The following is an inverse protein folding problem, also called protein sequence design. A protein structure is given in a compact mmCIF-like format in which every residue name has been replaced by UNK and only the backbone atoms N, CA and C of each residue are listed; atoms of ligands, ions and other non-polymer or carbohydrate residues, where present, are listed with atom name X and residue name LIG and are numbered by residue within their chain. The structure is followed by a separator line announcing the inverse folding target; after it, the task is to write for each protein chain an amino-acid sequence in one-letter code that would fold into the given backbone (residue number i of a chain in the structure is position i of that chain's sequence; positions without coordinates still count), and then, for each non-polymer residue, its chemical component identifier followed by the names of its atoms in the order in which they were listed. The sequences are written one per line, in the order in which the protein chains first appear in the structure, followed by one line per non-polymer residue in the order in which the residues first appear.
data_IF_297461893148
#
_entry.id   IF_297461893148
#
_cell.length_a   1.000
_cell.length_b   1.000
_cell.length_c   1.000
_cell.angle_alpha   90.00
_cell.angle_beta   90.00
_cell.angle_gamma   90.00
#
_symmetry.space_group_name_H-M   'P 1'
#
loop_
_entity.id
_entity.type
_entity.pdbx_description
1 polymer ?
#
# COMPACT_ATOMS: atom_id res chain seq x y z
N UNK A 1 11.28 30.51 -17.53
CA UNK A 1 11.32 29.07 -17.75
C UNK A 1 11.98 27.99 -17.00
N UNK A 2 11.50 26.79 -17.52
CA UNK A 2 11.52 25.55 -16.00
C UNK A 2 13.27 25.25 -16.21
N UNK A 3 13.69 25.02 -14.52
CA UNK A 3 15.37 24.43 -15.39
C UNK A 3 14.89 23.00 -15.25
N UNK A 4 14.08 22.12 -14.84
CA UNK A 4 13.38 21.25 -14.89
C UNK A 4 12.06 20.76 -15.84
N UNK A 5 11.85 19.99 -17.06
CA UNK A 5 10.67 19.63 -17.43
C UNK A 5 10.61 17.91 -17.38
N UNK A 6 9.53 17.33 -16.68
CA UNK A 6 9.24 15.77 -17.10
C UNK A 6 7.81 15.31 -17.46
N UNK A 7 8.24 14.40 -18.39
CA UNK A 7 7.20 13.96 -18.91
C UNK A 7 6.79 12.03 -19.17
N UNK A 8 5.82 11.75 -19.16
CA UNK A 8 5.69 10.46 -18.67
C UNK A 8 5.02 10.08 -20.04
N UNK A 9 4.83 8.92 -20.45
CA UNK A 9 4.08 8.12 -21.04
C UNK A 9 4.42 8.06 -23.01
N UNK A 10 4.22 7.10 -24.02
CA UNK A 10 4.04 7.12 -25.16
C UNK A 10 5.76 6.81 -25.76
N UNK A 11 6.67 5.99 -25.15
CA UNK A 11 7.60 5.62 -25.27
C UNK A 11 7.53 3.81 -25.43
N UNK A 12 6.74 3.40 -25.35
CA UNK A 12 5.99 1.66 -25.65
C UNK A 12 6.50 1.61 -27.48
N UNK A 13 5.78 0.57 -27.73
CA UNK A 13 6.12 -0.18 -29.01
C UNK A 13 4.75 0.09 -30.03
N UNK A 14 3.79 0.45 -29.06
CA UNK A 14 2.17 0.60 -29.91
C UNK A 14 2.07 1.63 -30.85
N UNK A 15 1.32 2.08 -31.92
CA UNK A 15 0.93 3.16 -32.45
C UNK A 15 0.30 4.55 -31.96
N UNK A 16 0.07 4.36 -30.71
CA UNK A 16 0.04 5.58 -29.64
C UNK A 16 1.30 6.18 -29.12
N UNK A 17 2.14 5.25 -29.25
CA UNK A 17 3.38 5.69 -27.95
C UNK A 17 4.47 6.82 -29.15
N UNK A 18 3.76 7.97 -29.63
CA UNK A 18 4.40 8.55 -30.46
C UNK A 18 5.22 9.55 -29.71
N UNK A 19 5.27 9.45 -28.55
CA UNK A 19 6.34 10.48 -27.72
C UNK A 19 7.64 10.53 -27.79
N UNK A 20 8.55 9.11 -28.65
CA UNK A 20 9.82 9.57 -28.83
C UNK A 20 10.19 10.06 -30.10
N UNK A 21 8.99 10.42 -31.51
CA UNK A 21 9.22 10.50 -32.61
C UNK A 21 8.68 12.29 -32.31
N UNK A 22 8.19 12.64 -31.85
CA UNK A 22 7.64 14.24 -31.16
C UNK A 22 8.35 14.74 -30.69
N UNK A 23 9.21 14.18 -29.36
CA UNK A 23 10.81 14.62 -28.86
C UNK A 23 11.87 14.51 -29.31
N UNK A 24 12.02 14.29 -30.58
CA UNK A 24 13.37 13.90 -31.60
C UNK A 24 13.07 15.11 -32.72
N UNK A 25 11.78 15.40 -32.78
CA UNK A 25 11.68 15.96 -33.83
C UNK A 25 11.61 17.98 -33.14
N UNK A 26 10.95 17.78 -31.85
CA UNK A 26 11.17 19.29 -30.85
C UNK A 26 12.59 19.23 -30.74
N UNK A 27 13.32 18.57 -30.69
CA UNK A 27 14.79 18.81 -29.69
C UNK A 27 15.37 18.95 -31.35
N UNK A 28 15.36 18.82 -32.16
CA UNK A 28 16.04 18.57 -33.27
C UNK A 28 17.30 17.61 -33.55
N UNK A 29 17.02 16.37 -33.03
CA UNK A 29 17.80 15.75 -32.93
C UNK A 29 17.32 14.52 -33.84
N UNK A 30 18.93 14.37 -34.55
CA UNK A 30 18.70 12.16 -35.59
C UNK A 30 18.36 11.86 -34.31
N UNK A 31 18.55 10.11 -35.03
CA UNK A 31 18.45 8.79 -34.39
C UNK A 31 19.32 7.87 -34.89
N UNK A 32 19.66 6.96 -33.88
CA UNK A 32 20.34 5.57 -34.63
C UNK A 32 20.10 4.56 -33.74
N UNK A 33 20.14 3.81 -34.60
CA UNK A 33 19.54 1.97 -33.59
C UNK A 33 20.85 1.70 -33.10
N UNK A 34 19.94 1.12 -31.95
CA UNK A 34 21.08 0.38 -30.81
C UNK A 34 21.06 -0.80 -31.02
N UNK A 35 22.02 -2.08 -32.00
CA UNK A 35 21.35 -3.46 -32.03
C UNK A 35 22.22 -4.33 -31.01
N UNK A 36 22.71 -3.60 -30.19
CA UNK A 36 23.04 -4.42 -28.68
C UNK A 36 21.75 -4.38 -27.60
N UNK A 37 21.37 -3.31 -27.71
CA UNK A 37 20.44 -3.06 -27.15
C UNK A 37 18.61 -4.26 -27.68
N UNK A 38 18.66 -4.11 -29.05
CA UNK A 38 17.44 -4.81 -29.83
C UNK A 38 18.24 -6.40 -29.31
N UNK A 39 19.66 -6.69 -29.34
CA UNK A 39 19.88 -8.52 -29.26
C UNK A 39 19.56 -8.30 -27.64
N UNK A 40 19.82 -7.94 -26.60
CA UNK A 40 19.40 -7.90 -25.21
C UNK A 40 17.64 -7.51 -25.43
N UNK A 41 17.14 -7.07 -25.97
CA UNK A 41 15.81 -7.37 -25.52
C UNK A 41 14.97 -8.86 -26.35
N UNK A 42 15.37 -8.99 -27.74
CA UNK A 42 15.22 -10.68 -28.52
C UNK A 42 15.38 -11.41 -26.98
N UNK A 43 16.77 -11.39 -26.56
CA UNK A 43 17.48 -12.33 -25.42
C UNK A 43 16.07 -12.19 -24.24
N UNK A 44 14.97 -10.95 -23.77
CA UNK A 44 14.73 -10.98 -22.92
C UNK A 44 13.05 -11.71 -23.06
N UNK A 45 13.06 -11.07 -24.05
CA UNK A 45 11.60 -11.92 -24.82
C UNK A 45 11.66 -13.66 -24.64
N UNK A 46 12.57 -13.79 -25.42
CA UNK A 46 12.76 -15.12 -25.57
C UNK A 46 12.90 -16.47 -24.21
N UNK A 47 13.17 -15.62 -23.10
CA UNK A 47 13.31 -16.65 -21.93
C UNK A 47 11.84 -16.81 -21.29
N UNK A 48 10.95 -15.43 -21.97
CA UNK A 48 9.48 -15.53 -21.01
C UNK A 48 8.86 -17.21 -22.55
N UNK A 49 9.59 -17.40 -23.48
CA UNK A 49 8.71 -17.79 -24.24
C UNK A 49 8.18 -17.27 -25.78
N UNK A 50 8.40 -15.98 -26.08
CA UNK A 50 7.69 -14.84 -26.61
C UNK A 50 8.99 -14.85 -27.62
N UNK A 51 8.68 -14.94 -28.90
CA UNK A 51 9.07 -14.00 -30.01
C UNK A 51 8.66 -12.05 -30.25
N UNK A 52 9.87 -11.33 -30.03
CA UNK A 52 9.70 -9.94 -30.22
C UNK A 52 9.00 -9.49 -31.41
N UNK A 53 7.99 -8.58 -30.98
CA UNK A 53 7.21 -8.20 -32.44
C UNK A 53 8.42 -7.46 -32.82
N UNK A 54 7.81 -6.89 -34.30
CA UNK A 54 8.75 -5.71 -35.23
C UNK A 54 8.33 -4.58 -34.71
N UNK A 55 7.53 -4.49 -33.76
CA UNK A 55 6.72 -3.01 -33.31
C UNK A 55 8.33 -2.37 -32.47
N UNK A 56 8.01 -3.20 -31.42
CA UNK A 56 9.40 -3.17 -30.79
C UNK A 56 10.78 -2.63 -31.22
N UNK A 57 11.01 -2.47 -32.44
CA UNK A 57 11.99 -2.09 -33.01
C UNK A 57 12.58 -0.40 -32.85
N UNK A 58 11.38 0.88 -32.32
CA UNK A 58 10.97 1.55 -31.82
C UNK A 58 12.12 2.23 -30.89
N UNK A 59 11.58 0.85 -29.54
CA UNK A 59 12.46 1.19 -28.74
C UNK A 59 13.98 1.31 -28.63
N UNK A 60 14.77 0.58 -30.06
CA UNK A 60 15.99 0.66 -29.96
C UNK A 60 16.92 1.66 -30.48
N UNK A 61 15.56 2.47 -30.75
CA UNK A 61 16.33 4.21 -31.43
C UNK A 61 16.79 4.80 -30.40
N UNK A 62 17.71 5.78 -30.35
CA UNK A 62 18.22 6.08 -29.40
C UNK A 62 18.73 7.71 -30.36
N UNK A 63 18.50 8.60 -29.46
CA UNK A 63 18.82 10.07 -30.54
C UNK A 63 20.58 10.15 -30.13
N UNK A 64 20.84 10.79 -31.56
CA UNK A 64 22.29 11.29 -31.69
C UNK A 64 22.94 12.11 -30.77
N UNK A 65 22.29 13.42 -30.56
CA UNK A 65 21.82 13.98 -29.16
C UNK A 65 21.17 13.81 -28.34
N UNK A 66 21.45 14.29 -26.92
CA UNK A 66 21.23 13.65 -25.58
C UNK A 66 21.50 12.53 -25.49
N UNK A 67 20.23 11.91 -23.98
CA UNK A 67 21.33 10.40 -23.40
C UNK A 67 20.23 9.92 -23.03
N UNK A 68 20.09 8.57 -23.20
CA UNK A 68 19.10 7.29 -23.07
C UNK A 68 19.22 7.16 -21.17
N UNK A 69 17.85 7.18 -20.70
CA UNK A 69 17.86 6.40 -19.21
C UNK A 69 17.44 5.30 -18.76
N UNK A 70 18.35 4.00 -18.52
CA UNK A 70 18.09 3.15 -18.62
C UNK A 70 16.90 2.53 -17.64
N UNK A 71 16.15 1.18 -18.36
CA UNK A 71 14.97 0.65 -17.74
C UNK A 71 15.18 -0.53 -16.91
N UNK A 72 15.55 -0.77 -16.22
CA UNK A 72 16.35 -2.28 -15.01
C UNK A 72 14.13 -3.03 -15.47
N UNK A 73 13.13 -2.65 -15.08
CA UNK A 73 12.17 -3.13 -14.70
C UNK A 73 11.55 -3.68 -16.15
N UNK A 74 11.51 -2.50 -17.05
CA UNK A 74 10.80 -2.64 -18.58
C UNK A 74 11.56 -2.84 -19.82
N UNK A 75 10.97 -2.40 -20.87
CA UNK A 75 11.75 -2.50 -22.35
C UNK A 75 11.51 -0.89 -22.54
N UNK A 76 11.16 -0.05 -21.86
CA UNK A 76 10.81 1.43 -22.74
C UNK A 76 11.83 2.78 -22.13
N UNK A 77 13.10 2.68 -22.62
CA UNK A 77 14.06 3.50 -22.23
C UNK A 77 13.69 4.97 -22.03
N UNK A 78 13.59 5.68 -21.37
CA UNK A 78 13.48 6.86 -21.04
C UNK A 78 14.69 7.92 -21.94
N UNK A 79 14.50 9.13 -22.33
CA UNK A 79 15.12 9.81 -22.51
C UNK A 79 15.33 11.53 -21.90
N UNK A 80 16.65 12.16 -21.84
CA UNK A 80 16.95 13.52 -21.45
C UNK A 80 17.83 14.21 -22.68
N UNK A 81 17.35 14.87 -22.28
CA UNK A 81 17.49 16.63 -23.28
C UNK A 81 17.73 17.55 -22.55
N UNK A 82 18.91 18.53 -22.97
CA UNK A 82 19.28 19.85 -22.71
C UNK A 82 19.05 20.57 -23.80
N UNK A 83 17.87 21.51 -23.20
CA UNK A 83 17.33 22.84 -23.90
C UNK A 83 17.56 23.93 -23.63
N UNK A 84 18.64 24.54 -24.07
CA UNK A 84 18.65 25.81 -23.50
C UNK A 84 19.44 25.95 -22.11
N UNK A 85 18.43 26.55 -21.13
CA UNK A 85 18.88 26.00 -19.69
C UNK A 85 18.04 25.16 -19.09
N UNK A 86 16.81 24.38 -19.82
CA UNK A 86 16.03 23.41 -19.60
C UNK A 86 16.60 22.30 -19.79
N UNK A 87 16.49 21.28 -18.47
CA UNK A 87 16.66 19.44 -18.91
C UNK A 87 15.15 19.49 -19.25
N UNK A 88 15.13 18.56 -20.56
CA UNK A 88 13.82 17.43 -20.46
C UNK A 88 14.24 16.40 -20.54
N UNK A 89 13.49 15.99 -19.47
CA UNK A 89 13.20 14.26 -19.52
C UNK A 89 12.06 13.39 -20.17
N UNK A 90 12.11 12.68 -20.72
CA UNK A 90 10.93 11.69 -20.83
C UNK A 90 10.82 9.80 -20.02
N UNK A 91 9.73 9.77 -19.35
CA UNK A 91 9.64 8.94 -19.04
C UNK A 91 9.11 7.99 -19.80
N UNK A 92 8.21 6.26 -19.16
CA UNK A 92 7.46 5.44 -19.99
C UNK A 92 6.38 5.61 -18.84
N UNK A 93 4.94 5.59 -19.45
CA UNK A 93 3.60 6.05 -18.84
C UNK A 93 3.18 4.65 -17.51
N UNK A 94 3.89 3.57 -18.20
CA UNK A 94 4.19 2.24 -16.68
C UNK A 94 4.48 2.46 -15.48
N UNK A 95 3.46 3.14 -13.95
CA UNK A 95 3.99 3.86 -13.04
C UNK A 95 5.19 2.59 -12.58
N UNK A 96 5.30 1.38 -12.68
CA UNK A 96 6.16 0.48 -11.98
C UNK A 96 7.97 0.90 -12.91
N UNK A 97 8.02 0.85 -14.27
CA UNK A 97 9.39 1.35 -14.87
C UNK A 97 9.00 3.23 -14.15
N UNK A 98 8.04 3.65 -14.49
CA UNK A 98 8.07 5.09 -14.19
C UNK A 98 9.18 5.21 -12.97
N UNK A 99 9.04 4.70 -11.65
CA UNK A 99 9.00 4.64 -10.43
C UNK A 99 10.52 4.45 -10.16
N UNK A 100 10.61 2.84 -10.93
CA UNK A 100 12.55 2.24 -10.90
C UNK A 100 13.01 3.57 -11.78
N UNK A 101 13.20 3.82 -12.58
CA UNK A 101 13.76 4.69 -13.19
C UNK A 101 13.84 6.51 -12.93
N UNK A 102 13.34 6.86 -11.96
CA UNK A 102 12.94 7.94 -11.13
C UNK A 102 13.99 7.61 -9.96
N UNK A 103 14.25 6.61 -9.03
CA UNK A 103 14.35 6.10 -8.31
C UNK A 103 15.95 5.83 -8.29
N UNK A 104 16.33 5.47 -9.54
CA UNK A 104 17.67 4.75 -9.93
C UNK A 104 18.74 5.67 -10.78
N UNK A 105 17.36 6.91 -11.35
CA UNK A 105 18.49 8.34 -12.04
C UNK A 105 18.12 9.38 -12.59
N UNK A 106 17.13 9.96 -12.05
CA UNK A 106 16.01 10.66 -12.12
C UNK A 106 16.42 11.93 -10.82
N UNK A 107 16.11 11.27 -10.12
CA UNK A 107 16.22 11.53 -8.12
C UNK A 107 17.67 11.55 -7.58
N UNK A 108 18.85 10.54 -8.09
CA UNK A 108 20.07 11.03 -8.09
C UNK A 108 20.72 11.99 -8.86
N UNK A 109 20.31 12.29 -10.23
CA UNK A 109 20.74 13.21 -10.77
C UNK A 109 20.21 14.52 -10.47
N UNK A 110 19.12 15.43 -9.76
CA UNK A 110 18.22 16.25 -9.37
C UNK A 110 19.24 16.77 -8.04
N UNK A 111 19.42 15.60 -7.05
CA UNK A 111 20.00 16.19 -5.95
C UNK A 111 21.93 16.28 -6.44
N UNK A 112 22.32 15.81 -7.39
CA UNK A 112 23.52 16.40 -7.97
C UNK A 112 23.55 17.62 -8.58
N UNK A 113 22.40 18.09 -8.61
CA UNK A 113 22.57 19.55 -8.89
C UNK A 113 21.95 20.59 -8.27
N UNK A 114 22.52 20.35 -6.94
CA UNK A 114 22.05 20.74 -5.81
C UNK A 114 20.84 21.32 -4.55
N UNK A 115 19.99 20.46 -5.76
CA UNK A 115 18.51 20.61 -4.42
C UNK A 115 18.17 19.89 -3.58
N UNK A 116 18.19 20.81 -2.71
CA UNK A 116 18.21 20.19 -1.11
C UNK A 116 16.37 19.45 -0.99
N UNK A 117 16.67 18.61 -0.62
CA UNK A 117 14.63 18.17 -0.27
C UNK A 117 14.84 18.73 1.24
N UNK A 118 13.96 19.27 1.43
CA UNK A 118 13.61 19.54 2.93
C UNK A 118 13.55 17.89 4.09
N UNK A 119 13.77 18.06 4.94
CA UNK A 119 13.85 16.86 6.35
C UNK A 119 12.20 16.85 6.26
N UNK A 120 11.59 15.20 6.28
CA UNK A 120 10.38 14.85 6.02
C UNK A 120 10.22 13.93 7.09
N UNK A 121 8.99 14.02 7.94
CA UNK A 121 8.66 12.75 8.67
C UNK A 121 7.13 12.79 8.08
N UNK A 122 6.69 10.98 8.13
CA UNK A 122 5.11 10.61 7.68
C UNK A 122 4.71 9.72 9.13
N UNK A 123 3.84 10.59 9.34
CA UNK A 123 3.24 9.86 10.60
C UNK A 123 1.80 9.18 10.37
N UNK A 124 1.70 7.69 10.30
CA UNK A 124 0.91 6.87 9.97
C UNK A 124 -0.49 6.84 10.87
N UNK A 125 -1.49 6.95 10.47
CA UNK A 125 -2.45 6.77 11.84
C UNK A 125 -3.84 5.97 11.49
N UNK A 126 -4.21 5.52 12.72
CA UNK A 126 -5.45 4.36 12.39
C UNK A 126 -6.59 4.58 13.37
N UNK A 127 -7.96 4.38 12.97
CA UNK A 127 -9.09 4.60 14.63
C UNK A 127 -9.05 5.49 14.95
N UNK A 128 -8.88 7.10 14.02
CA UNK A 128 -9.07 8.31 14.43
C UNK A 128 -9.72 9.22 13.65
N UNK A 129 -10.97 9.98 13.41
CA UNK A 129 -11.33 10.48 12.65
C UNK A 129 -10.17 11.81 12.34
N UNK A 130 -10.10 12.22 11.05
CA UNK A 130 -9.19 13.58 10.70
C UNK A 130 -9.50 14.93 11.29
N UNK A 131 -10.91 15.07 12.00
CA UNK A 131 -11.00 16.30 12.81
C UNK A 131 -10.84 16.04 13.87
N UNK A 132 -10.89 14.76 14.73
CA UNK A 132 -10.23 14.42 16.22
C UNK A 132 -8.99 14.47 16.48
N UNK A 133 -8.40 14.15 14.89
CA UNK A 133 -6.99 14.18 14.99
C UNK A 133 -6.45 15.34 15.08
N UNK A 134 -6.63 16.38 14.14
CA UNK A 134 -6.75 17.05 13.51
C UNK A 134 -6.66 18.53 15.01
N UNK A 135 -7.49 18.19 15.76
CA UNK A 135 -8.09 18.94 17.44
C UNK A 135 -6.82 18.52 18.02
N UNK A 136 -6.56 17.49 18.60
CA UNK A 136 -5.70 16.90 19.41
C UNK A 136 -4.50 17.63 19.14
N UNK A 137 -3.58 17.77 17.91
CA UNK A 137 -2.61 18.14 17.50
C UNK A 137 -2.40 19.93 17.47
N UNK A 138 -3.71 20.27 17.56
CA UNK A 138 -3.48 21.75 16.72
C UNK A 138 -2.71 22.59 18.26
N UNK A 139 -2.58 22.42 19.33
CA UNK A 139 -2.01 22.81 20.46
C UNK A 139 -0.66 22.43 20.43
N UNK A 140 0.19 21.91 19.64
CA UNK A 140 1.35 21.83 19.19
C UNK A 140 1.91 22.06 17.84
N UNK A 141 0.89 22.16 17.11
CA UNK A 141 0.87 22.52 15.60
C UNK A 141 1.07 24.16 15.32
N UNK A 142 -0.21 24.77 15.74
CA UNK A 142 -0.16 25.98 15.83
C UNK A 142 0.58 27.09 16.60
N UNK A 143 1.81 26.54 16.94
CA UNK A 143 3.15 27.75 17.70
C UNK A 143 4.11 27.29 17.11
N UNK A 144 4.01 26.64 15.59
CA UNK A 144 5.24 25.55 14.81
C UNK A 144 5.04 26.32 13.44
N UNK A 145 5.82 27.92 13.22
CA UNK A 145 6.18 28.25 11.74
C UNK A 145 7.40 27.78 11.13
N UNK A 146 8.13 27.22 11.35
CA UNK A 146 9.03 26.21 10.78
C UNK A 146 9.15 24.80 10.02
N UNK A 147 7.72 24.16 10.33
CA UNK A 147 7.25 23.26 9.44
C UNK A 147 6.09 23.68 8.94
N UNK A 148 5.86 22.50 7.52
CA UNK A 148 4.87 22.47 7.00
C UNK A 148 4.27 21.09 7.60
N UNK A 149 2.76 21.39 8.13
CA UNK A 149 1.84 20.44 7.64
C UNK A 149 1.01 19.61 6.91
N UNK A 150 1.00 18.80 6.36
CA UNK A 150 0.05 17.83 5.56
C UNK A 150 -0.79 16.58 5.93
N UNK A 151 -2.24 16.76 5.35
CA UNK A 151 -2.80 15.51 6.25
C UNK A 151 -3.50 15.25 5.06
N UNK A 152 -3.28 13.82 4.96
CA UNK A 152 -3.30 13.02 3.81
C UNK A 152 -4.45 11.34 4.01
N UNK A 153 -5.42 11.79 3.90
CA UNK A 153 -6.95 10.94 4.62
C UNK A 153 -7.13 9.75 3.85
N UNK A 154 -6.88 9.01 3.65
CA UNK A 154 -7.12 7.17 3.20
C UNK A 154 -7.86 6.52 3.69
N UNK A 155 -8.25 5.21 3.36
CA UNK A 155 -9.08 4.27 3.61
C UNK A 155 -8.14 3.57 4.98
N UNK A 156 -7.17 4.08 5.33
CA UNK A 156 -6.42 3.24 5.75
C UNK A 156 -6.24 3.91 7.27
N UNK A 157 -6.20 5.36 7.25
CA UNK A 157 -6.78 6.27 8.39
C UNK A 157 -5.89 7.76 7.82
N UNK A 158 -5.41 8.76 8.41
CA UNK A 158 -4.81 10.16 8.05
C UNK A 158 -3.71 9.79 8.45
N UNK A 159 -2.89 9.74 6.98
CA UNK A 159 -1.68 10.54 7.38
C UNK A 159 -0.85 12.06 7.86
N UNK A 160 -0.12 11.93 8.15
CA UNK A 160 0.53 13.17 9.01
C UNK A 160 1.85 13.16 8.41
N UNK A 161 2.08 14.15 7.23
CA UNK A 161 3.26 15.06 6.49
C UNK A 161 3.86 15.96 7.36
N UNK A 162 5.41 16.33 7.87
CA UNK A 162 5.87 16.52 8.42
C UNK A 162 6.65 17.21 8.09
N UNK A 163 6.90 18.55 7.70
CA UNK A 163 8.12 19.21 6.66
C UNK A 163 8.70 19.97 7.06
N UNK A 164 10.49 20.09 7.83
CA UNK A 164 10.62 21.04 7.61
C UNK A 164 12.47 20.94 7.22
N UNK A 165 12.65 22.51 7.39
CA UNK A 165 14.55 22.78 7.17
C UNK A 165 15.47 21.66 8.25
N UNK A 166 14.89 22.22 9.12
CA UNK A 166 15.68 22.00 10.44
C UNK A 166 15.15 20.47 11.02
N UNK A 167 16.11 19.70 10.87
CA UNK A 167 15.83 18.27 11.29
C UNK A 167 15.25 18.23 13.16
N UNK A 168 16.11 18.93 13.78
CA UNK A 168 15.40 19.28 15.37
C UNK A 168 13.77 19.29 15.25
N UNK A 169 13.89 20.19 14.73
CA UNK A 169 12.60 21.12 14.73
C UNK A 169 11.67 19.75 14.57
N UNK A 170 12.09 19.16 13.73
CA UNK A 170 10.92 18.20 13.04
C UNK A 170 11.17 16.93 13.57
N UNK A 171 12.25 16.32 14.43
CA UNK A 171 12.09 15.20 15.46
C UNK A 171 11.18 15.80 16.83
N UNK A 172 11.43 17.12 17.06
CA UNK A 172 10.28 17.16 18.28
C UNK A 172 9.05 17.61 18.45
N UNK A 173 8.84 17.92 16.94
CA UNK A 173 7.36 18.23 16.58
C UNK A 173 6.74 16.49 16.21
N UNK A 174 7.59 15.71 15.55
CA UNK A 174 6.96 14.51 15.17
C UNK A 174 6.74 13.49 16.83
N UNK A 175 7.51 13.93 17.79
CA UNK A 175 7.69 13.69 18.91
C UNK A 175 6.15 13.42 19.82
N UNK A 176 6.51 15.14 19.52
CA UNK A 176 5.25 15.88 20.42
C UNK A 176 3.72 15.42 19.96
N UNK A 177 3.50 15.17 18.31
CA UNK A 177 2.39 14.77 18.22
C UNK A 177 2.30 12.94 18.31
N UNK A 178 3.64 12.37 18.24
CA UNK A 178 3.63 10.76 18.48
C UNK A 178 3.20 10.50 19.84
N UNK A 179 3.41 11.47 21.43
CA UNK A 179 2.82 11.33 22.56
C UNK A 179 1.20 12.04 22.45
N UNK A 180 1.14 12.62 21.94
CA UNK A 180 -0.34 12.74 21.68
C UNK A 180 -1.37 12.04 21.51
N UNK A 181 -1.06 11.41 20.17
CA UNK A 181 -1.90 10.26 19.20
C UNK A 181 -1.71 9.02 19.78
N UNK A 182 -0.54 9.02 20.42
CA UNK A 182 -0.10 7.65 21.20
C UNK A 182 -0.57 6.27 19.72
N UNK A 183 -1.38 5.33 20.34
CA UNK A 183 -1.53 4.20 19.78
C UNK A 183 -2.03 4.29 18.71
N UNK A 184 -2.90 5.56 18.37
CA UNK A 184 -3.38 6.10 16.79
C UNK A 184 -3.01 6.17 16.00
N UNK A 185 -1.28 6.64 16.13
CA UNK A 185 0.05 6.00 15.15
C UNK A 185 0.19 4.18 15.37
N UNK A 186 0.52 4.11 14.21
CA UNK A 186 1.07 2.55 13.71
C UNK A 186 2.28 2.40 13.23
N UNK A 187 2.61 3.74 12.76
CA UNK A 187 3.80 3.45 11.80
C UNK A 187 4.55 4.87 11.35
N UNK A 188 5.80 5.03 11.41
CA UNK A 188 6.47 6.40 11.08
C UNK A 188 6.93 5.26 9.44
N UNK A 189 6.56 6.50 8.34
CA UNK A 189 7.18 6.35 6.93
C UNK A 189 6.17 5.31 6.45
N UNK A 190 6.63 5.23 5.48
CA UNK A 190 5.15 4.26 4.07
C UNK A 190 5.44 2.54 4.52
N UNK A 191 5.21 2.58 5.94
CA UNK A 191 5.20 1.31 6.46
C UNK A 191 3.57 0.75 6.52
N UNK A 192 3.22 -0.52 6.05
CA UNK A 192 1.88 -0.79 6.31
C UNK A 192 1.66 -1.32 7.85
N UNK A 193 0.78 -1.34 7.71
CA UNK A 193 0.27 -2.34 9.13
C UNK A 193 0.25 -3.83 9.40
N UNK A 194 0.30 -4.42 8.06
CA UNK A 194 0.85 -5.91 8.25
C UNK A 194 2.22 -6.27 8.73
N UNK A 195 2.61 -5.01 8.06
CA UNK A 195 4.37 -4.78 8.47
C UNK A 195 4.46 -5.08 9.99
N UNK A 196 4.01 -3.90 10.61
CA UNK A 196 4.25 -3.69 12.10
C UNK A 196 3.38 -4.84 12.83
N UNK A 197 2.11 -5.54 12.66
CA UNK A 197 1.86 -6.34 12.80
C UNK A 197 2.67 -7.50 13.13
N UNK A 198 3.46 -8.28 11.59
CA UNK A 198 4.33 -8.75 11.58
C UNK A 198 5.39 -9.26 11.80
N UNK A 199 5.54 -7.88 12.37
CA UNK A 199 6.84 -7.52 13.07
C UNK A 199 6.94 -7.83 14.82
N UNK A 200 6.02 -7.52 15.39
CA UNK A 200 5.62 -7.36 16.59
C UNK A 200 5.68 -8.81 17.21
N UNK A 201 4.80 -9.48 15.92
CA UNK A 201 4.50 -10.93 16.24
C UNK A 201 5.80 -11.89 16.45
N UNK A 202 6.67 -11.69 15.50
CA UNK A 202 7.89 -12.02 15.05
C UNK A 202 9.14 -11.75 16.66
N UNK A 203 8.74 -10.75 16.77
CA UNK A 203 9.82 -10.03 18.11
C UNK A 203 9.18 -10.92 19.16
N UNK A 204 7.93 -10.76 19.49
CA UNK A 204 6.98 -11.84 20.60
C UNK A 204 7.17 -13.52 20.12
N UNK A 205 7.72 -14.04 19.31
CA UNK A 205 7.73 -15.28 19.43
C UNK A 205 6.08 -15.76 18.93
N UNK A 206 5.42 -15.35 18.62
CA UNK A 206 4.16 -15.07 19.03
C UNK A 206 3.45 -15.89 17.30
N UNK A 207 2.26 -16.45 17.50
CA UNK A 207 1.49 -16.70 16.24
C UNK A 207 0.33 -16.31 15.97
N UNK A 208 -0.38 -16.47 14.59
CA UNK A 208 -1.49 -15.70 14.25
C UNK A 208 -2.03 -16.78 13.68
N UNK A 209 -3.43 -16.78 13.02
CA UNK A 209 -4.50 -17.73 11.70
C UNK A 209 -5.32 -15.81 11.51
N UNK A 210 -5.90 -16.20 10.47
CA UNK A 210 -6.89 -15.19 9.98
C UNK A 210 -8.16 -16.38 9.42
N UNK A 211 -9.52 -15.80 9.97
CA UNK A 211 -10.98 -16.43 9.48
C UNK A 211 -11.51 -15.46 8.72
N UNK A 212 -11.53 -15.17 7.65
CA UNK A 212 -11.87 -13.91 6.33
C UNK A 212 -13.48 -14.32 5.90
N UNK A 213 -14.51 -13.55 6.00
CA UNK A 213 -15.80 -13.61 5.47
C UNK A 213 -15.79 -12.23 4.50
N UNK A 214 -16.54 -11.19 4.76
CA UNK A 214 -16.01 -10.44 4.06
C UNK A 214 -15.01 -9.31 3.21
N UNK A 215 -13.94 -9.95 3.78
CA UNK A 215 -12.72 -9.39 2.74
C UNK A 215 -12.20 -9.81 2.02
N UNK A 216 -12.38 -11.60 2.07
CA UNK A 216 -12.43 -12.31 1.07
C UNK A 216 -11.13 -12.83 0.64
N UNK A 217 -9.87 -13.00 1.67
CA UNK A 217 -8.76 -12.97 1.07
C UNK A 217 -7.87 -11.79 1.82
N UNK A 218 -8.56 -10.96 1.87
CA UNK A 218 -7.52 -9.46 1.30
C UNK A 218 -6.72 -9.28 2.86
N UNK A 219 -6.62 -9.51 4.25
CA UNK A 219 -6.29 -9.34 4.91
C UNK A 219 -4.64 -10.73 5.36
N UNK A 220 -5.17 -12.12 4.74
CA UNK A 220 -3.97 -13.07 4.70
C UNK A 220 -3.35 -12.48 3.20
N UNK A 221 -3.81 -11.71 2.32
CA UNK A 221 -2.89 -10.87 1.16
C UNK A 221 -2.21 -9.71 1.71
N UNK A 222 -2.51 -9.02 2.24
CA UNK A 222 -1.96 -8.01 3.29
C UNK A 222 -0.19 -8.46 3.75
N UNK A 223 -0.74 -9.71 4.61
CA UNK A 223 0.20 -10.31 5.49
C UNK A 223 1.16 -10.69 4.89
N UNK A 224 0.72 -12.05 3.75
CA UNK A 224 1.59 -12.33 2.69
C UNK A 224 2.28 -11.48 1.78
N UNK A 225 2.14 -10.24 1.84
CA UNK A 225 3.29 -9.38 0.90
C UNK A 225 4.42 -8.72 1.87
N UNK A 226 4.31 -9.28 2.93
CA UNK A 226 5.29 -8.95 4.48
C UNK A 226 6.46 -10.23 4.05
N UNK A 227 7.17 -9.43 3.65
CA UNK A 227 8.76 -10.71 3.99
C UNK A 227 9.05 -11.23 5.20
N UNK A 228 9.26 -12.62 5.41
CA UNK A 228 9.02 -13.32 6.43
C UNK A 228 7.60 -13.31 7.70
N UNK A 229 6.52 -13.40 6.80
CA UNK A 229 5.66 -13.45 7.31
C UNK A 229 4.91 -14.75 7.77
N UNK A 230 6.18 -15.81 7.57
CA UNK A 230 5.60 -17.21 7.99
C UNK A 230 6.09 -17.47 9.17
N UNK A 231 6.59 -16.74 10.14
CA UNK A 231 7.36 -16.87 11.07
C UNK A 231 6.49 -16.85 12.09
N UNK A 232 5.30 -15.64 11.78
CA UNK A 232 4.27 -15.16 12.43
C UNK A 232 2.98 -15.98 12.06
N UNK A 233 2.29 -15.49 10.67
CA UNK A 233 1.31 -16.13 9.98
C UNK A 233 1.35 -17.58 9.65
N UNK A 234 0.68 -18.44 10.73
CA UNK A 234 0.38 -19.93 10.13
C UNK A 234 -0.97 -19.98 9.06
N UNK A 235 -1.13 -19.46 8.47
CA UNK A 235 -2.28 -19.17 7.50
C UNK A 235 -3.99 -18.65 7.55
N UNK A 236 -5.01 -18.99 7.52
CA UNK A 236 -6.37 -18.76 7.11
C UNK A 236 -7.36 -19.66 6.45
N UNK A 237 -8.26 -19.35 6.65
CA UNK A 237 -9.48 -19.67 6.24
C UNK A 237 -10.56 -18.60 5.51
N UNK A 238 -10.64 -18.51 4.16
CA UNK A 238 -11.55 -17.87 3.80
C UNK A 238 -13.07 -18.40 3.84
N UNK A 239 -13.70 -17.95 5.10
CA UNK A 239 -14.82 -18.62 4.90
C UNK A 239 -16.28 -17.92 4.54
N UNK A 240 -16.37 -17.85 3.50
CA UNK A 240 -17.20 -16.67 2.44
C UNK A 240 -18.67 -17.66 2.46
N UNK A 241 -19.06 -18.37 2.63
CA UNK A 241 -20.44 -19.19 2.81
C UNK A 241 -20.44 -19.48 4.11
N UNK A 242 -21.62 -19.79 4.61
CA UNK A 242 -22.03 -20.24 5.66
C UNK A 242 -21.73 -21.85 5.53
N UNK A 243 -21.88 -22.43 4.81
CA UNK A 243 -20.83 -24.36 4.61
C UNK A 243 -19.90 -24.04 4.81
N UNK A 244 -19.05 -23.32 4.39
CA UNK A 244 -17.63 -23.03 4.83
C UNK A 244 -17.45 -22.81 6.10
N UNK A 245 -18.19 -21.70 6.54
CA UNK A 245 -18.37 -21.51 8.51
C UNK A 245 -18.42 -22.82 8.93
N UNK A 246 -19.44 -23.41 8.70
CA UNK A 246 -19.36 -24.64 9.33
C UNK A 246 -18.38 -25.52 9.16
N UNK A 247 -18.34 -26.20 8.08
CA UNK A 247 -17.74 -27.49 8.18
C UNK A 247 -16.07 -27.37 7.80
N UNK A 248 -15.70 -25.59 6.71
CA UNK A 248 -14.04 -25.64 7.31
C UNK A 248 -13.61 -24.89 8.23
N UNK A 249 -14.90 -24.54 8.88
CA UNK A 249 -14.37 -23.48 10.47
C UNK A 249 -14.84 -23.77 11.51
N UNK A 250 -15.96 -24.75 11.45
CA UNK A 250 -16.24 -24.98 12.65
C UNK A 250 -17.49 -23.93 13.69
N UNK A 251 -18.49 -23.30 12.94
CA UNK A 251 -19.33 -22.20 13.35
C UNK A 251 -20.38 -23.10 13.32
N UNK A 252 -20.92 -23.22 15.02
CA UNK A 252 -22.03 -24.06 14.52
C UNK A 252 -23.84 -23.68 14.04
N UNK A 253 -24.26 -24.09 13.58
CA UNK A 253 -25.38 -24.22 13.25
C UNK A 253 -26.15 -23.49 14.02
N UNK A 254 -26.42 -23.55 15.32
CA UNK A 254 -27.51 -23.01 15.81
C UNK A 254 -27.29 -21.51 15.72
N UNK A 255 -25.69 -21.13 15.80
CA UNK A 255 -24.89 -19.74 15.82
C UNK A 255 -25.31 -18.87 14.50
N UNK A 256 -25.20 -19.46 13.84
CA UNK A 256 -25.92 -18.97 12.40
C UNK A 256 -27.29 -18.74 12.14
N UNK A 257 -28.26 -19.56 12.31
CA UNK A 257 -29.57 -19.95 12.37
C UNK A 257 -30.16 -18.84 13.59
N UNK A 258 -29.48 -18.36 14.72
CA UNK A 258 -29.87 -17.79 15.83
C UNK A 258 -29.70 -16.19 15.20
N UNK A 259 -28.44 -16.02 14.87
CA UNK A 259 -27.60 -14.63 15.19
C UNK A 259 -27.41 -14.57 13.64
N UNK A 260 -27.11 -14.96 12.33
CA UNK A 260 -27.08 -15.08 11.61
C UNK A 260 -25.42 -14.92 11.23
N UNK A 261 -25.09 -14.77 9.97
CA UNK A 261 -23.79 -15.23 9.56
C UNK A 261 -22.94 -13.66 9.64
N UNK A 262 -23.67 -12.77 9.86
CA UNK A 262 -23.05 -11.32 10.66
C UNK A 262 -23.66 -11.06 11.65
N UNK A 263 -22.82 -11.62 12.75
CA UNK A 263 -23.00 -11.01 13.92
C UNK A 263 -21.72 -11.00 15.21
N UNK A 264 -21.83 -10.44 16.37
CA UNK A 264 -20.65 -10.76 17.15
C UNK A 264 -20.37 -12.00 17.79
N UNK A 265 -21.59 -13.30 17.76
CA UNK A 265 -21.17 -14.52 18.02
C UNK A 265 -20.94 -15.16 17.07
N UNK A 266 -20.89 -15.22 15.78
CA UNK A 266 -20.35 -15.78 14.26
C UNK A 266 -19.04 -15.11 14.34
N UNK A 267 -18.48 -13.66 14.68
CA UNK A 267 -17.11 -13.51 14.52
C UNK A 267 -16.22 -14.14 15.64
N UNK A 268 -17.10 -13.93 16.74
CA UNK A 268 -16.18 -14.55 17.80
C UNK A 268 -16.06 -16.17 18.37
N UNK A 269 -16.77 -16.93 17.32
CA UNK A 269 -16.67 -18.50 16.84
C UNK A 269 -15.77 -18.72 15.93
N UNK A 270 -15.44 -17.63 15.02
CA UNK A 270 -14.87 -17.82 13.67
C UNK A 270 -13.09 -17.44 14.29
N UNK A 271 -13.37 -16.43 15.18
CA UNK A 271 -11.72 -16.28 15.76
C UNK A 271 -11.69 -17.52 16.61
N UNK A 272 -12.13 -18.08 17.60
CA UNK A 272 -11.58 -18.98 19.00
C UNK A 272 -11.23 -20.66 17.77
N UNK A 273 -12.33 -20.44 16.60
CA UNK A 273 -12.11 -21.67 15.76
C UNK A 273 -10.77 -22.25 14.59
N UNK A 274 -10.81 -20.70 14.01
CA UNK A 274 -9.17 -20.12 13.22
C UNK A 274 -8.02 -20.39 14.64
N UNK A 275 -8.20 -19.95 15.80
CA UNK A 275 -7.21 -19.83 16.68
C UNK A 275 -6.43 -21.48 17.23
N UNK A 276 -7.48 -22.25 17.46
CA UNK A 276 -7.78 -24.16 17.16
C UNK A 276 -7.36 -24.47 16.30
N UNK A 277 -7.49 -24.21 15.27
CA UNK A 277 -7.54 -25.09 14.23
C UNK A 277 -5.89 -24.97 13.51
N UNK A 278 -5.74 -23.93 13.96
CA UNK A 278 -4.13 -23.55 13.39
C UNK A 278 -3.05 -24.01 14.55
N UNK A 279 -3.40 -23.89 15.98
CA UNK A 279 -2.88 -23.99 17.14
C UNK A 279 -2.18 -22.81 17.25
N UNK A 280 -2.64 -21.76 16.92
CA UNK A 280 -1.76 -20.31 16.94
C UNK A 280 -2.06 -19.46 18.60
N UNK A 281 -1.19 -18.43 19.03
CA UNK A 281 -1.52 -17.92 20.05
C UNK A 281 -2.68 -16.87 19.70
N UNK A 282 -2.85 -16.29 18.31
CA UNK A 282 -4.25 -15.52 18.33
C UNK A 282 -4.93 -16.01 16.87
N UNK A 283 -6.44 -16.00 16.80
CA UNK A 283 -7.19 -16.04 16.07
C UNK A 283 -7.81 -14.50 15.83
N UNK A 284 -7.79 -14.42 14.13
CA UNK A 284 -8.30 -13.00 13.96
C UNK A 284 -9.24 -13.49 13.33
N UNK A 285 -10.80 -12.93 13.21
CA UNK A 285 -11.73 -13.40 12.45
C UNK A 285 -12.19 -12.12 12.04
N UNK A 286 -13.06 -12.16 10.77
CA UNK A 286 -14.05 -11.02 10.00
C UNK A 286 -15.37 -11.30 9.60
N UNK A 287 -16.49 -10.42 10.02
CA UNK A 287 -17.52 -11.16 9.27
C UNK A 287 -18.48 -10.04 8.83
N UNK A 288 -19.35 -9.64 7.73
CA UNK A 288 -19.76 -8.51 7.55
C UNK A 288 -20.45 -8.39 6.38
N UNK A 289 -21.11 -7.16 5.97
CA UNK A 289 -21.39 -7.23 4.89
C UNK A 289 -20.78 -5.98 4.06
N UNK A 290 -20.31 -6.48 3.11
CA UNK A 290 -19.35 -5.56 2.51
C UNK A 290 -19.89 -4.49 1.36
N UNK A 291 -21.26 -4.83 1.23
CA UNK A 291 -21.84 -4.21 -0.09
C UNK A 291 -21.63 -4.53 -1.43
N UNK A 292 -22.40 -3.64 -2.25
CA UNK A 292 -23.86 -2.84 -2.17
C UNK A 292 -24.82 -3.26 -1.94
N UNK A 293 -25.15 -4.40 -1.95
CA UNK A 293 -25.90 -5.32 -1.63
C UNK A 293 -26.13 -6.17 -0.45
N UNK A 294 -27.14 -6.65 -0.20
CA UNK A 294 -27.33 -7.88 1.40
C UNK A 294 -27.39 -6.94 2.91
N UNK A 295 -27.57 -5.94 2.30
CA UNK A 295 -28.05 -5.24 3.94
C UNK A 295 -29.42 -5.30 4.17
N UNK A 296 -29.84 -5.24 5.18
CA UNK A 296 -31.31 -5.44 6.04
C UNK A 296 -31.60 -3.97 6.69
N UNK A 297 -32.29 -3.24 7.24
CA UNK A 297 -32.46 -2.30 8.24
C UNK A 297 -32.00 -2.62 9.93
N UNK A 298 -32.14 -3.63 10.13
CA UNK A 298 -31.19 -4.27 11.59
C UNK A 298 -29.81 -4.78 11.12
N UNK A 299 -29.21 -5.16 9.82
CA UNK A 299 -28.19 -4.78 9.43
C UNK A 299 -28.03 -4.75 8.42
N UNK A 300 -27.46 -3.49 8.06
CA UNK A 300 -27.36 -2.14 6.82
C UNK A 300 -25.77 -2.45 6.38
N UNK A 301 -26.02 -2.43 4.95
CA UNK A 301 -24.62 -2.31 4.41
C UNK A 301 -23.02 -1.95 5.16
N UNK A 302 -22.20 -2.04 5.33
CA UNK A 302 -20.95 -1.58 6.12
C UNK A 302 -20.99 -1.95 7.61
N UNK A 303 -21.48 -3.04 7.55
CA UNK A 303 -21.78 -3.14 9.02
C UNK A 303 -20.75 -4.73 9.08
N UNK A 304 -19.88 -4.43 9.88
CA UNK A 304 -18.90 -5.28 10.00
C UNK A 304 -18.44 -5.79 11.78
N UNK A 305 -18.53 -7.37 11.63
CA UNK A 305 -17.68 -7.39 13.32
C UNK A 305 -16.41 -8.48 12.58
N UNK A 306 -15.21 -7.60 14.06
CA UNK A 306 -13.86 -8.04 13.97
C UNK A 306 -13.85 -8.66 15.35
N UNK A 307 -13.07 -10.21 15.52
CA UNK A 307 -13.51 -11.20 16.56
C UNK A 307 -11.78 -11.35 16.33
N UNK A 308 -10.95 -11.09 17.46
CA UNK A 308 -9.35 -11.61 18.41
C UNK A 308 -9.86 -12.23 19.14
N UNK A 309 -9.30 -13.70 19.23
CA UNK A 309 -9.46 -14.97 20.13
C UNK A 309 -7.92 -14.56 20.35
N UNK A 310 -7.45 -14.99 21.57
CA UNK A 310 -6.46 -15.76 22.66
C UNK A 310 -7.02 -16.41 23.28
N UNK A 311 -5.92 -17.35 24.01
CA UNK A 311 -6.39 -18.64 24.73
C UNK A 311 -6.93 -18.35 25.88
N UNK A 312 -8.54 -18.72 26.50
CA UNK A 312 -9.04 -18.20 27.01
C UNK A 312 -10.19 -16.99 26.81
N UNK A 313 -9.45 -16.12 25.91
CA UNK A 313 -10.09 -14.52 25.91
C UNK A 313 -10.73 -14.59 24.63
N UNK A 314 -11.57 -13.70 24.11
CA UNK A 314 -12.15 -13.41 22.78
C UNK A 314 -12.97 -11.76 22.83
N UNK A 315 -12.21 -11.32 22.28
CA UNK A 315 -13.11 -9.64 21.87
C UNK A 315 -13.39 -9.48 20.86
N UNK A 316 -14.59 -8.71 20.53
CA UNK A 316 -15.34 -8.33 19.28
C UNK A 316 -15.60 -7.01 19.55
N UNK A 317 -15.14 -6.53 18.30
CA UNK A 317 -15.80 -4.76 17.95
C UNK A 317 -16.38 -5.05 16.63
N UNK A 318 -17.73 -4.33 17.16
CA UNK A 318 -18.86 -3.92 15.79
C UNK A 318 -18.23 -2.69 15.38
N UNK A 319 -18.27 -2.49 14.19
CA UNK A 319 -17.85 -1.10 13.46
C UNK A 319 -19.20 -0.96 12.05
N UNK A 320 -19.56 0.50 11.80
CA UNK A 320 -20.25 0.67 10.72
C UNK A 320 -19.45 1.38 9.37
N UNK A 321 -19.21 0.97 8.38
CA UNK A 321 -19.04 1.59 6.96
C UNK A 321 -20.14 2.13 6.29
N UNK A 322 -19.25 2.74 5.18
CA UNK A 322 -20.53 3.48 4.41
C UNK A 322 -20.53 2.27 2.78
N UNK A 323 -21.48 2.44 2.02
CA UNK A 323 -21.71 1.53 1.11
C UNK A 323 -20.88 1.15 0.08
N UNK A 324 -19.64 1.54 -0.29
CA UNK A 324 -18.54 0.94 -1.17
C UNK A 324 -18.10 -0.30 -0.75
N UNK A 325 -18.21 -1.40 -1.08
CA UNK A 325 -17.96 -2.80 -1.06
C UNK A 325 -15.95 -2.70 -1.11
N UNK A 326 -15.70 -2.26 -1.93
CA UNK A 326 -13.92 -2.08 -2.06
C UNK A 326 -13.31 -1.31 -1.04
N UNK A 327 -13.72 -0.59 -0.77
CA UNK A 327 -13.96 0.61 0.65
C UNK A 327 -13.75 -0.23 2.12
N UNK A 328 -15.12 -0.75 1.87
CA UNK A 328 -15.16 -1.18 3.40
C UNK A 328 -14.30 -2.69 3.40
N UNK A 329 -13.96 -3.50 2.47
CA UNK A 329 -13.33 -4.56 2.48
C UNK A 329 -11.42 -3.81 2.64
N UNK A 330 -11.30 -2.54 2.59
CA UNK A 330 -10.11 -1.80 2.95
C UNK A 330 -9.97 -1.88 4.63
N UNK A 331 -11.31 -0.98 4.67
CA UNK A 331 -10.78 -0.10 6.01
C UNK A 331 -11.42 -2.10 7.63
N UNK A 332 -11.86 -2.52 6.85
CA UNK A 332 -12.29 -3.60 7.46
C UNK A 332 -11.09 -4.61 7.90
N UNK A 333 -9.91 -4.46 6.86
CA UNK A 333 -8.58 -5.15 6.98
C UNK A 333 -7.51 -4.48 7.96
N UNK A 334 -7.64 -3.11 7.62
CA UNK A 334 -7.22 -2.60 8.46
C UNK A 334 -7.51 -2.40 9.69
N UNK A 335 -8.64 -1.84 10.30
CA UNK A 335 -9.14 -2.38 11.48
C UNK A 335 -8.68 -3.91 12.88
N UNK A 336 -8.85 -4.71 11.83
CA UNK A 336 -8.49 -5.96 11.82
C UNK A 336 -6.83 -6.28 12.09
N UNK A 337 -6.33 -6.13 11.53
CA UNK A 337 -4.51 -5.24 11.62
C UNK A 337 -4.37 -4.81 12.86
N UNK A 338 -4.86 -3.75 12.61
CA UNK A 338 -5.03 -2.70 13.94
C UNK A 338 -5.17 -3.68 15.51
N UNK A 339 -6.25 -4.13 15.24
CA UNK A 339 -6.47 -4.87 16.61
C UNK A 339 -5.58 -6.30 16.77
N UNK A 340 -5.17 -7.19 16.31
CA UNK A 340 -4.06 -7.32 16.77
C UNK A 340 -2.60 -6.77 16.93
N UNK A 341 -2.80 -5.40 16.04
CA UNK A 341 -1.13 -5.18 16.64
C UNK A 341 -1.07 -4.31 18.46
N UNK A 342 -2.80 -3.82 18.08
CA UNK A 342 -3.07 -3.42 19.56
C UNK A 342 -3.07 -4.44 20.72
N UNK A 343 -3.08 -5.62 20.41
CA UNK A 343 -3.00 -6.89 21.67
C UNK A 343 -1.83 -7.48 21.79
N UNK A 344 -0.87 -7.18 20.74
CA UNK A 344 0.36 -7.60 20.75
C UNK A 344 1.32 -6.16 21.45
N UNK A 345 0.52 -5.02 21.26
CA UNK A 345 1.53 -4.01 22.08
C UNK A 345 1.45 -4.36 23.59
N UNK A 346 0.24 -4.52 23.64
CA UNK A 346 -0.21 -4.64 25.32
C UNK A 346 -0.12 -5.66 26.34
N UNK A 347 0.52 -6.76 25.52
CA UNK A 347 0.87 -7.96 26.19
C UNK A 347 2.54 -8.07 26.08
#
# INVERSE_FOLDING_TARGET
NPDLVITTGGLGPTEDDITREVIFDFVGTGYKFDEDYWKNLKRRFKRFGFDIPESNRSQALIPTQGKVIPNSVGSARGLQFQIDSTTLITLPGVPAEMKSMMHESIIPYIRAQGVSTPNMKLLRTTGIPESTLIEKIEPATAKEHHCTIGYYPSYYGVDIRITSDAQATLSRLSSEISDILGHSIYAVDKIDIAEVAVGLAVDKGATFAAAESCTGGLIGHRITEVSGSSNAFLGGVVAYSNDVKQKGLGVQSSTLEKYGAVSAETAEEMAENVLSKFQADYGLSVTGIAGPTGGTEDKPVGIVYIGLAKKGTVRVKKLQFGEHRSRNKLRTSQAALNMLRLALIHE
#
